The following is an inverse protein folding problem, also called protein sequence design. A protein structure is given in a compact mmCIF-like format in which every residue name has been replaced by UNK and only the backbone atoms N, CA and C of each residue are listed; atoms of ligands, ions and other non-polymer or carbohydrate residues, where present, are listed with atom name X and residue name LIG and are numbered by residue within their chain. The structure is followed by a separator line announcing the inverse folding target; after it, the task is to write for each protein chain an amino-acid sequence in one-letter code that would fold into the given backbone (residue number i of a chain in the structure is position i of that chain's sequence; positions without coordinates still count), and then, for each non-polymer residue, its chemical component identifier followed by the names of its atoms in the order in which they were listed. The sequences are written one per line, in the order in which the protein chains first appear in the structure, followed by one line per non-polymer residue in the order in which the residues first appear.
data_IF_815664546644
#
_entry.id   IF_815664546644
#
_cell.length_a   1.000
_cell.length_b   1.000
_cell.length_c   1.000
_cell.angle_alpha   90.00
_cell.angle_beta   90.00
_cell.angle_gamma   90.00
#
_symmetry.space_group_name_H-M   'P 1'
#
loop_
_entity.id
_entity.type
_entity.pdbx_description
1 polymer ?
#
# COMPACT_ATOMS: atom_id res chain seq x y z
N UNK A 1 8.11 2.96 -22.64
CA UNK A 1 8.42 3.31 -23.70
C UNK A 1 7.80 3.32 -24.67
N UNK A 2 7.80 4.15 -25.45
CA UNK A 2 6.58 3.91 -26.69
C UNK A 2 7.24 3.04 -27.61
N UNK A 3 6.43 2.03 -28.23
CA UNK A 3 6.55 0.86 -29.12
C UNK A 3 6.08 1.64 -30.08
N UNK A 4 5.09 2.18 -30.90
CA UNK A 4 4.76 2.70 -31.95
C UNK A 4 3.93 4.12 -31.96
N UNK A 5 3.39 5.05 -32.84
CA UNK A 5 3.33 6.02 -33.00
C UNK A 5 2.29 6.36 -34.19
N UNK A 6 0.81 6.42 -34.05
CA UNK A 6 -0.06 6.47 -35.33
C UNK A 6 -0.56 7.66 -34.89
N UNK A 7 -0.46 8.84 -35.58
CA UNK A 7 -1.06 10.25 -35.25
C UNK A 7 -1.21 10.92 -33.76
N UNK A 8 -1.83 10.87 -33.09
CA UNK A 8 -2.15 10.88 -31.66
C UNK A 8 -2.25 9.76 -30.65
N UNK A 9 -2.30 8.60 -31.41
CA UNK A 9 -2.12 7.40 -30.47
C UNK A 9 -0.53 6.94 -30.37
N UNK A 10 -0.99 6.41 -29.42
CA UNK A 10 0.35 5.70 -29.03
C UNK A 10 0.75 4.18 -28.26
N UNK A 11 1.27 3.19 -28.57
CA UNK A 11 1.79 2.03 -27.93
C UNK A 11 2.63 2.35 -27.39
N UNK A 12 2.34 1.85 -26.15
CA UNK A 12 3.19 1.58 -25.07
C UNK A 12 3.42 0.54 -24.33
N UNK A 13 5.16 0.11 -24.36
CA UNK A 13 5.36 -1.24 -23.11
C UNK A 13 5.79 -0.46 -21.58
N UNK A 14 5.35 -1.20 -20.33
CA UNK A 14 5.44 -0.58 -19.04
C UNK A 14 6.49 -0.97 -18.38
N UNK A 15 7.03 -1.83 -18.92
CA UNK A 15 7.95 -2.78 -18.43
C UNK A 15 9.07 -1.65 -17.67
N UNK A 16 9.41 -2.26 -16.77
CA UNK A 16 10.15 -1.17 -15.45
C UNK A 16 9.18 -0.56 -14.47
N UNK A 17 8.11 -0.87 -14.34
CA UNK A 17 6.64 -0.80 -13.62
C UNK A 17 6.96 -1.67 -12.59
N UNK A 18 6.51 -1.24 -11.14
CA UNK A 18 6.70 -1.94 -10.17
C UNK A 18 5.41 -3.46 -10.21
N UNK A 19 5.50 -4.09 -10.24
CA UNK A 19 4.23 -5.14 -10.54
C UNK A 19 3.25 -4.82 -9.34
N UNK A 20 3.59 -4.25 -8.13
CA UNK A 20 2.07 -4.06 -7.07
C UNK A 20 1.72 -2.96 -7.37
N UNK A 21 1.96 -2.02 -8.13
CA UNK A 21 1.64 -0.65 -8.87
C UNK A 21 0.88 -0.76 -9.90
N UNK A 22 1.27 -1.46 -10.55
CA UNK A 22 0.33 -1.98 -12.23
C UNK A 22 -0.60 -1.96 -12.66
N UNK A 23 -2.00 -1.74 -11.53
CA UNK A 23 -2.90 -1.50 -11.63
C UNK A 23 -3.53 -0.42 -11.66
N UNK A 24 -2.59 0.58 -11.44
CA UNK A 24 -2.78 2.01 -11.20
C UNK A 24 -2.25 2.70 -12.58
N UNK A 25 -1.69 2.13 -13.35
CA UNK A 25 -1.58 2.84 -14.53
C UNK A 25 -2.31 2.13 -16.08
N UNK A 26 -3.52 2.13 -14.97
CA UNK A 26 -4.92 1.86 -15.90
C UNK A 26 -4.96 3.31 -16.85
N UNK A 27 -6.57 3.23 -17.27
CA UNK A 27 -7.40 4.56 -18.16
C UNK A 27 -6.85 5.66 -17.16
N UNK A 28 -7.00 6.87 -17.60
CA UNK A 28 -6.16 8.15 -17.46
C UNK A 28 -5.34 8.18 -16.57
N UNK A 29 -4.18 7.60 -16.01
CA UNK A 29 -2.98 7.60 -15.84
C UNK A 29 -2.29 8.29 -16.45
N UNK A 30 -1.21 9.50 -16.69
CA UNK A 30 -0.40 10.06 -17.03
C UNK A 30 1.34 10.34 -17.14
N UNK A 31 1.26 9.78 -18.36
CA UNK A 31 2.94 9.68 -18.49
C UNK A 31 3.45 10.64 -19.40
N UNK A 32 4.98 10.79 -18.58
CA UNK A 32 6.03 12.37 -19.23
C UNK A 32 6.30 11.48 -20.16
N UNK A 33 6.71 12.26 -21.94
CA UNK A 33 8.01 12.20 -22.58
C UNK A 33 9.01 12.36 -22.34
N UNK A 34 10.35 11.65 -22.23
CA UNK A 34 11.68 11.79 -22.03
C UNK A 34 12.65 11.62 -23.03
N UNK A 35 13.07 12.16 -22.92
CA UNK A 35 14.41 11.98 -24.09
C UNK A 35 15.59 11.46 -22.95
N UNK A 36 16.53 11.49 -23.69
CA UNK A 36 18.21 10.90 -23.31
C UNK A 36 18.60 11.52 -21.89
N UNK A 37 18.25 12.75 -21.74
CA UNK A 37 18.81 13.79 -20.63
C UNK A 37 17.63 13.71 -19.40
N UNK A 38 16.59 13.12 -20.02
CA UNK A 38 15.22 13.46 -18.90
C UNK A 38 14.31 14.35 -18.84
N UNK A 39 14.65 15.17 -20.22
CA UNK A 39 14.13 16.06 -20.16
C UNK A 39 12.58 16.07 -21.12
N UNK A 40 11.28 16.80 -20.38
CA UNK A 40 10.12 16.35 -20.81
C UNK A 40 9.78 16.95 -22.18
N UNK A 41 9.35 16.66 -23.52
CA UNK A 41 9.30 16.22 -24.86
C UNK A 41 7.39 16.60 -24.93
N UNK A 42 6.92 15.94 -23.90
CA UNK A 42 5.08 15.85 -24.31
C UNK A 42 4.79 14.81 -23.07
N UNK A 43 3.52 14.87 -23.02
CA UNK A 43 2.47 13.87 -22.34
C UNK A 43 1.74 12.84 -22.93
N UNK A 44 1.53 11.79 -22.27
CA UNK A 44 0.75 10.76 -23.08
C UNK A 44 -0.45 10.51 -21.60
N UNK A 45 -1.75 10.16 -22.00
CA UNK A 45 -2.57 10.04 -21.13
C UNK A 45 -3.00 8.61 -21.83
N UNK A 46 -2.89 7.23 -20.59
CA UNK A 46 -3.25 6.08 -21.02
C UNK A 46 -5.00 5.59 -21.22
N UNK A 47 -5.19 5.06 -22.43
CA UNK A 47 -6.36 4.81 -23.45
C UNK A 47 -7.15 3.69 -22.02
N UNK A 48 -6.07 2.53 -22.52
CA UNK A 48 -6.39 1.21 -22.24
C UNK A 48 -5.13 0.56 -21.61
N UNK A 49 -5.25 -0.61 -21.14
CA UNK A 49 -3.69 -1.23 -20.32
C UNK A 49 -4.35 -2.83 -20.88
N UNK A 50 -3.30 -3.69 -21.14
CA UNK A 50 -3.70 -5.15 -20.72
C UNK A 50 -2.13 -5.60 -20.91
N UNK A 51 -2.29 -5.90 -19.48
CA UNK A 51 -0.57 -6.67 -18.87
C UNK A 51 0.40 -5.38 -18.72
N UNK A 52 1.15 -5.59 -19.91
CA UNK A 52 2.53 -4.67 -19.97
C UNK A 52 2.51 -3.68 -21.13
N UNK A 53 1.34 -4.24 -21.70
CA UNK A 53 1.27 -3.49 -23.28
C UNK A 53 -0.24 -2.31 -23.00
N UNK A 54 0.38 -1.11 -23.26
CA UNK A 54 -0.80 -0.29 -23.35
C UNK A 54 -1.37 1.09 -24.33
N UNK A 55 -2.36 1.27 -24.29
CA UNK A 55 -2.49 1.80 -25.28
C UNK A 55 -2.82 3.63 -25.44
N UNK A 56 -2.37 4.84 -25.51
CA UNK A 56 -2.23 6.00 -25.12
C UNK A 56 -2.83 7.07 -26.21
N UNK A 57 -3.03 8.05 -25.78
CA UNK A 57 -4.01 9.32 -26.51
C UNK A 57 -2.50 10.14 -26.09
N UNK A 58 -1.85 11.37 -27.14
CA UNK A 58 -0.92 11.79 -26.74
C UNK A 58 -1.40 13.17 -26.32
N UNK A 59 -1.47 13.91 -25.73
CA UNK A 59 -2.07 15.28 -25.40
C UNK A 59 -1.23 16.84 -25.09
N UNK A 60 0.25 16.54 -24.90
CA UNK A 60 0.66 17.73 -25.16
C UNK A 60 2.05 17.07 -26.06
N UNK A 61 2.57 17.74 -27.44
CA UNK A 61 4.35 17.17 -28.01
C UNK A 61 4.71 18.40 -28.34
N UNK A 62 6.16 18.73 -27.94
CA UNK A 62 7.04 19.47 -28.61
C UNK A 62 7.58 19.40 -29.96
N UNK A 63 7.87 18.09 -30.22
CA UNK A 63 8.41 17.24 -31.59
C UNK A 63 7.41 15.98 -31.51
N UNK A 64 7.73 15.84 -32.81
CA UNK A 64 7.67 14.02 -33.30
C UNK A 64 8.33 13.02 -32.38
N UNK A 65 7.42 12.57 -32.22
CA UNK A 65 7.71 11.21 -30.96
C UNK A 65 8.28 10.06 -31.90
N UNK A 66 9.29 9.85 -31.68
CA UNK A 66 9.76 8.45 -32.11
C UNK A 66 9.70 6.90 -31.14
N UNK A 67 9.28 5.36 -32.11
CA UNK A 67 9.40 4.60 -31.01
C UNK A 67 10.83 4.91 -30.05
N UNK A 68 10.94 3.70 -29.33
CA UNK A 68 11.99 4.01 -28.42
C UNK A 68 11.99 4.97 -27.07
N UNK A 69 11.20 6.06 -27.62
CA UNK A 69 10.81 7.46 -26.58
C UNK A 69 10.56 6.67 -25.00
N UNK A 70 11.58 7.02 -24.35
CA UNK A 70 11.31 6.76 -22.20
C UNK A 70 10.32 7.45 -22.16
N UNK A 71 9.64 6.73 -20.84
CA UNK A 71 8.33 7.13 -20.48
C UNK A 71 8.60 7.90 -18.72
N UNK A 72 8.39 8.76 -18.58
CA UNK A 72 8.28 8.29 -16.88
C UNK A 72 6.81 8.46 -16.16
N UNK A 73 6.51 8.26 -14.81
CA UNK A 73 4.68 8.45 -14.39
C UNK A 73 5.13 9.84 -14.20
N UNK A 74 3.57 10.81 -13.97
CA UNK A 74 3.31 11.81 -14.04
C UNK A 74 1.77 11.80 -12.75
N UNK A 75 0.75 11.42 -13.23
CA UNK A 75 0.30 11.19 -12.86
C UNK A 75 -0.16 9.81 -12.19
N UNK A 76 -0.37 8.73 -11.63
CA UNK A 76 -1.05 7.53 -11.50
C UNK A 76 -2.39 7.60 -11.38
N UNK A 77 -3.33 7.02 -12.09
CA UNK A 77 -4.70 6.42 -11.61
C UNK A 77 -5.05 5.40 -11.12
N UNK A 78 -5.60 5.45 -10.12
CA UNK A 78 -6.39 4.08 -8.79
C UNK A 78 -7.52 4.23 -9.36
N UNK A 79 -8.30 2.98 -10.22
CA UNK A 79 -10.05 2.90 -10.28
C UNK A 79 -10.43 3.17 -9.03
N UNK A 80 -11.27 4.22 -8.86
CA UNK A 80 -12.43 3.94 -7.94
C UNK A 80 -13.15 3.11 -7.54
N UNK A 81 -13.24 1.78 -8.42
CA UNK A 81 -14.14 0.38 -8.22
C UNK A 81 -13.50 -0.65 -7.88
N UNK A 82 -12.16 -0.29 -7.21
CA UNK A 82 -11.24 -2.04 -7.00
C UNK A 82 -12.21 -2.68 -6.07
N UNK A 83 -11.80 -3.79 -6.71
CA UNK A 83 -12.45 -4.87 -6.13
C UNK A 83 -11.14 -6.10 -5.54
N UNK A 84 -11.59 -6.42 -4.09
CA UNK A 84 -10.55 -8.08 -4.06
C UNK A 84 -11.32 -9.35 -4.33
N UNK A 85 -10.40 -9.27 -5.36
CA UNK A 85 -11.11 -10.78 -6.35
C UNK A 85 -10.41 -12.35 -5.76
N UNK A 86 -11.39 -13.18 -5.10
CA UNK A 86 -11.46 -14.37 -4.23
C UNK A 86 -11.54 -15.11 -5.18
N UNK A 87 -10.77 -16.12 -5.49
CA UNK A 87 -11.01 -17.36 -6.42
C UNK A 87 -11.64 -18.12 -5.09
N UNK A 88 -12.59 -19.51 -5.81
CA UNK A 88 -13.54 -20.39 -5.09
C UNK A 88 -12.86 -21.55 -4.99
N UNK A 89 -12.24 -22.36 -3.54
CA UNK A 89 -10.98 -23.38 -3.91
C UNK A 89 -12.20 -24.65 -4.80
N UNK A 90 -11.98 -25.51 -4.81
CA UNK A 90 -12.58 -26.83 -5.32
C UNK A 90 -13.08 -27.59 -3.89
N UNK A 91 -12.69 -27.45 -2.81
CA UNK A 91 -12.31 -27.97 -1.76
C UNK A 91 -14.03 -27.13 -1.03
N UNK A 92 -14.83 -26.70 -1.66
CA UNK A 92 -16.28 -26.23 -1.19
C UNK A 92 -16.82 -26.97 -1.40
N UNK A 93 -16.86 -27.83 -2.72
CA UNK A 93 -17.72 -28.55 -3.24
C UNK A 93 -19.23 -27.86 -3.61
N UNK A 94 -20.37 -28.06 -3.17
CA UNK A 94 -21.45 -28.21 -3.29
C UNK A 94 -21.49 -26.29 -2.49
N UNK A 95 -20.68 -26.01 -1.46
CA UNK A 95 -20.81 -24.69 -0.98
C UNK A 95 -20.56 -23.51 -1.70
N UNK A 96 -19.60 -23.89 -2.84
CA UNK A 96 -19.64 -22.73 -3.80
C UNK A 96 -20.55 -21.55 -4.52
N UNK A 97 -21.73 -21.90 -4.58
CA UNK A 97 -22.68 -21.11 -4.77
C UNK A 97 -23.43 -20.19 -3.71
N UNK A 98 -23.10 -20.51 -2.37
CA UNK A 98 -23.66 -20.12 -1.34
C UNK A 98 -21.66 -19.04 -1.23
N UNK A 99 -20.99 -19.44 -0.94
CA UNK A 99 -19.32 -18.75 -0.99
C UNK A 99 -19.70 -17.47 -1.62
N UNK A 100 -20.14 -17.94 -3.27
CA UNK A 100 -20.22 -16.57 -4.35
C UNK A 100 -20.93 -15.66 -3.71
N UNK A 101 -22.44 -15.97 -3.28
CA UNK A 101 -23.25 -15.29 -2.85
C UNK A 101 -23.34 -14.28 -1.38
N UNK A 102 -22.60 -14.82 -0.88
CA UNK A 102 -22.18 -14.54 0.26
C UNK A 102 -21.05 -12.99 0.42
N UNK A 103 -20.22 -13.64 -0.52
CA UNK A 103 -18.79 -12.85 -1.00
C UNK A 103 -19.42 -11.43 -1.66
N UNK A 104 -20.40 -11.67 -2.83
CA UNK A 104 -20.87 -10.66 -3.44
C UNK A 104 -21.69 -10.02 -2.34
N UNK A 105 -22.26 -9.90 -1.12
CA UNK A 105 -23.19 -9.26 -0.23
C UNK A 105 -22.19 -8.06 0.78
N UNK A 106 -20.62 -8.19 0.15
CA UNK A 106 -19.34 -7.41 0.85
C UNK A 106 -18.95 -6.50 -0.27
N UNK A 107 -19.70 -5.15 -0.14
CA UNK A 107 -19.00 -4.17 -0.99
C UNK A 107 -16.98 -4.20 -1.29
N UNK A 108 -17.11 -4.06 -2.96
CA UNK A 108 -15.63 -3.97 -3.19
C UNK A 108 -15.27 -5.74 -3.01
N UNK A 109 -15.90 -6.81 -2.88
CA UNK A 109 -15.32 -8.29 -3.34
C UNK A 109 -16.05 -8.87 -4.23
N UNK A 110 -15.47 -9.36 -5.05
CA UNK A 110 -15.80 -10.20 -6.34
C UNK A 110 -15.04 -11.72 -6.16
N UNK A 111 -16.02 -12.24 -6.35
CA UNK A 111 -15.78 -14.05 -5.94
C UNK A 111 -15.45 -14.17 -7.52
N UNK A 112 -14.41 -15.20 -7.99
CA UNK A 112 -13.89 -14.94 -9.47
C UNK A 112 -13.86 -16.19 -9.65
N UNK A 113 -13.82 -17.18 -10.76
CA UNK A 113 -13.65 -18.08 -11.06
C UNK A 113 -11.54 -18.91 -10.52
N UNK A 114 -11.44 -19.60 -10.50
CA UNK A 114 -9.81 -20.11 -10.38
C UNK A 114 -9.19 -20.24 -11.39
N UNK A 115 -9.38 -20.42 -12.59
CA UNK A 115 -8.94 -19.80 -14.28
C UNK A 115 -8.82 -18.35 -14.85
N UNK A 116 -9.53 -17.67 -13.73
CA UNK A 116 -9.32 -16.18 -13.89
C UNK A 116 -7.76 -15.28 -13.48
N UNK A 117 -7.07 -14.36 -14.47
CA UNK A 117 -6.52 -13.49 -14.22
C UNK A 117 -6.45 -12.75 -13.25
N UNK A 118 -5.14 -12.25 -12.45
CA UNK A 118 -5.70 -11.26 -11.09
C UNK A 118 -6.50 -12.11 -9.87
N UNK A 119 -6.49 -13.17 -10.10
CA UNK A 119 -6.92 -13.72 -8.27
C UNK A 119 -5.82 -12.97 -7.36
N UNK A 120 -6.51 -12.57 -5.99
CA UNK A 120 -5.73 -11.63 -4.89
C UNK A 120 -5.57 -13.39 -3.99
N UNK A 121 -6.59 -13.69 -3.74
CA UNK A 121 -6.87 -14.72 -2.50
C UNK A 121 -7.79 -15.74 -2.76
N UNK A 122 -7.66 -16.99 -2.19
CA UNK A 122 -8.52 -18.38 -2.51
C UNK A 122 -9.23 -18.35 -1.04
N UNK A 123 -10.48 -18.46 -1.46
CA UNK A 123 -11.43 -18.75 -0.46
C UNK A 123 -11.34 -20.52 -0.09
N UNK A 124 -10.75 -20.92 0.87
CA UNK A 124 -11.20 -22.56 0.94
C UNK A 124 -11.23 -23.26 2.07
N UNK A 125 -11.89 -24.73 2.23
CA UNK A 125 -11.48 -25.12 3.17
C UNK A 125 -10.16 -26.00 3.49
N UNK A 126 -9.82 -26.20 4.53
CA UNK A 126 -8.28 -26.25 5.17
C UNK A 126 -8.39 -28.28 4.41
N UNK A 127 -8.05 -28.47 3.41
CA UNK A 127 -7.62 -30.07 3.11
C UNK A 127 -6.67 -30.85 4.06
N UNK A 128 -6.36 -32.40 4.25
CA UNK A 128 -5.61 -32.78 4.76
C UNK A 128 -3.72 -32.16 3.74
N UNK A 129 -4.14 -31.86 2.12
CA UNK A 129 -2.99 -31.46 1.70
C UNK A 129 -2.65 -30.25 2.65
N UNK A 130 -3.49 -29.00 2.49
CA UNK A 130 -3.28 -27.81 3.17
C UNK A 130 -2.70 -28.18 4.49
N UNK A 131 -3.19 -29.12 5.51
CA UNK A 131 -2.60 -29.63 6.49
C UNK A 131 -1.45 -29.49 6.46
N UNK A 132 -1.31 -30.61 6.04
CA UNK A 132 0.46 -31.26 5.64
C UNK A 132 1.35 -30.05 5.31
N UNK A 133 0.85 -28.69 4.19
CA UNK A 133 1.81 -28.32 3.64
C UNK A 133 2.18 -27.02 4.78
N UNK A 134 0.87 -26.56 5.81
CA UNK A 134 1.00 -25.87 7.22
C UNK A 134 1.43 -26.06 7.79
N UNK A 135 1.71 -27.59 8.31
CA UNK A 135 3.18 -28.40 9.31
C UNK A 135 3.98 -27.94 9.15
N UNK A 136 4.24 -28.30 7.61
CA UNK A 136 5.91 -28.05 7.00
C UNK A 136 6.30 -27.09 7.41
N UNK A 137 5.38 -25.30 7.08
CA UNK A 137 5.82 -24.34 7.08
C UNK A 137 6.08 -24.06 8.60
N UNK A 138 5.58 -24.71 9.66
CA UNK A 138 5.34 -24.73 11.18
C UNK A 138 4.03 -23.52 11.55
N UNK A 139 3.33 -23.16 10.58
CA UNK A 139 2.52 -22.26 11.24
C UNK A 139 1.26 -22.91 12.11
N UNK A 140 1.34 -21.77 13.14
CA UNK A 140 0.98 -21.48 14.17
C UNK A 140 -0.12 -20.19 14.85
N UNK A 141 -0.89 -20.65 15.08
CA UNK A 141 -1.95 -21.96 15.00
C UNK A 141 -2.16 -23.12 14.10
N UNK A 142 -2.03 -23.90 14.11
CA UNK A 142 -2.32 -24.93 13.04
C UNK A 142 -4.11 -24.88 12.75
N UNK A 143 -3.95 -25.08 11.77
CA UNK A 143 -6.15 -25.00 11.88
C UNK A 143 -6.35 -25.88 11.27
N UNK A 144 -7.33 -26.72 12.10
CA UNK A 144 -8.22 -28.35 12.04
C UNK A 144 -8.73 -28.49 10.35
N UNK A 145 -8.48 -29.38 10.24
CA UNK A 145 -8.79 -30.33 8.65
C UNK A 145 -10.45 -30.10 8.62
N UNK A 146 -10.79 -29.26 7.30
CA UNK A 146 -12.33 -28.55 6.92
C UNK A 146 -12.50 -27.13 7.59
N UNK A 147 -11.84 -26.44 8.20
CA UNK A 147 -11.92 -25.44 8.74
C UNK A 147 -11.76 -24.15 7.39
N UNK A 148 -12.97 -23.45 7.41
CA UNK A 148 -13.11 -22.74 6.51
C UNK A 148 -11.35 -21.61 6.36
N UNK A 149 -10.95 -21.04 5.41
CA UNK A 149 -10.07 -20.35 5.27
C UNK A 149 -9.86 -19.12 4.30
N UNK A 150 -8.81 -18.15 4.39
CA UNK A 150 -8.19 -18.00 3.16
C UNK A 150 -6.76 -17.96 3.12
N UNK A 151 -6.02 -17.99 1.53
CA UNK A 151 -5.01 -18.16 0.90
C UNK A 151 -4.68 -17.58 0.17
N UNK A 152 -3.26 -17.35 0.61
CA UNK A 152 -2.67 -16.86 -0.99
C UNK A 152 -2.63 -17.70 -1.90
N UNK A 153 -2.37 -16.83 -2.91
CA UNK A 153 -1.92 -17.64 -4.50
C UNK A 153 -0.79 -19.01 -4.41
N UNK A 154 -0.05 -18.81 -3.54
CA UNK A 154 0.80 -19.92 -3.18
C UNK A 154 0.14 -20.61 -2.30
N UNK A 155 -0.96 -20.86 -1.59
CA UNK A 155 -1.37 -21.69 -1.18
C UNK A 155 -1.38 -21.66 0.36
N UNK A 156 -0.51 -20.50 1.62
CA UNK A 156 -0.35 -19.83 2.06
C UNK A 156 -1.40 -19.73 3.02
N UNK A 157 -1.75 -20.19 3.98
CA UNK A 157 -2.71 -19.80 4.83
C UNK A 157 -2.69 -17.99 5.11
N UNK A 158 -3.39 -17.00 4.88
CA UNK A 158 -3.83 -16.14 5.65
C UNK A 158 -3.96 -16.12 6.99
N UNK A 159 -3.00 -15.20 7.97
CA UNK A 159 -2.88 -15.11 9.50
C UNK A 159 -4.20 -15.11 9.91
N UNK A 160 -4.60 -15.29 10.84
CA UNK A 160 -6.08 -15.33 11.91
C UNK A 160 -7.04 -15.51 10.46
N UNK A 161 -6.84 -16.02 9.20
CA UNK A 161 -8.36 -16.31 8.73
C UNK A 161 -9.08 -17.41 9.25
N UNK A 162 -8.46 -18.62 9.54
CA UNK A 162 -8.71 -19.75 9.86
C UNK A 162 -10.25 -19.61 10.93
N UNK A 163 -11.42 -20.08 10.24
CA UNK A 163 -12.07 -20.67 11.22
C UNK A 163 -12.20 -22.02 11.90
N UNK A 164 -13.26 -22.49 12.67
CA UNK A 164 -13.88 -23.99 12.72
C UNK A 164 -13.84 -24.97 12.27
N UNK A 165 -13.72 -25.96 12.36
CA UNK A 165 -13.96 -27.47 11.69
C UNK A 165 -15.51 -26.98 11.49
N UNK A 166 -16.03 -27.35 10.58
CA UNK A 166 -17.49 -27.82 9.96
C UNK A 166 -18.61 -26.43 10.13
N UNK A 167 -17.69 -25.31 10.00
CA UNK A 167 -18.16 -23.91 9.81
C UNK A 167 -19.02 -23.47 8.74
N UNK A 168 -20.92 -22.82 8.15
CA UNK A 168 -21.07 -23.01 7.72
C UNK A 168 -20.26 -22.03 6.63
N UNK A 169 -20.28 -22.16 5.15
CA UNK A 169 -19.67 -21.06 4.34
C UNK A 169 -20.39 -19.49 4.26
N UNK A 170 -21.56 -19.40 5.04
CA UNK A 170 -22.36 -17.92 5.10
C UNK A 170 -21.63 -17.24 6.31
N UNK A 171 -21.18 -18.27 7.48
CA UNK A 171 -20.90 -17.37 8.60
C UNK A 171 -19.61 -17.06 8.93
N UNK A 172 -18.85 -18.51 8.02
CA UNK A 172 -17.59 -17.97 8.21
C UNK A 172 -16.98 -17.04 6.98
N UNK A 173 -17.62 -16.87 5.76
CA UNK A 173 -17.57 -15.25 5.54
C UNK A 173 -17.82 -13.92 5.87
N UNK A 174 -19.38 -13.80 7.21
CA UNK A 174 -19.58 -13.39 7.32
C UNK A 174 -18.46 -13.12 9.14
N UNK A 175 -17.68 -13.76 9.25
CA UNK A 175 -16.90 -13.58 9.82
C UNK A 175 -15.63 -13.14 9.27
N UNK A 176 -15.23 -13.50 8.32
CA UNK A 176 -14.03 -12.48 7.36
C UNK A 176 -14.49 -11.24 7.17
N UNK A 177 -15.60 -10.92 7.18
CA UNK A 177 -15.80 -9.21 6.60
C UNK A 177 -14.75 -8.48 7.00
N UNK A 178 -14.39 -8.61 8.50
CA UNK A 178 -13.68 -7.41 8.55
C UNK A 178 -12.12 -7.56 7.91
N UNK A 179 -12.01 -8.81 7.86
CA UNK A 179 -10.50 -9.17 7.42
C UNK A 179 -10.66 -8.80 5.99
N UNK A 180 -11.32 -9.30 5.32
CA UNK A 180 -11.79 -8.71 3.55
C UNK A 180 -11.27 -7.41 3.34
N UNK A 181 -12.30 -6.78 4.17
CA UNK A 181 -11.92 -4.97 4.04
C UNK A 181 -10.52 -4.80 4.28
N UNK A 182 -9.99 -5.23 5.45
CA UNK A 182 -8.57 -4.58 5.78
C UNK A 182 -8.05 -5.03 4.54
N UNK A 183 -7.71 -6.05 4.19
CA UNK A 183 -6.94 -6.87 2.74
C UNK A 183 -7.14 -5.99 1.76
N UNK A 184 -8.64 -5.59 1.57
CA UNK A 184 -8.99 -4.80 0.08
C UNK A 184 -8.42 -3.39 0.63
N UNK A 185 -8.48 -2.62 1.66
CA UNK A 185 -7.66 -1.36 2.30
C UNK A 185 -5.95 -1.22 1.80
N UNK A 186 -5.31 -2.47 2.65
CA UNK A 186 -4.14 -2.70 2.12
C UNK A 186 -3.77 -2.50 0.76
N UNK A 187 -4.63 -3.32 0.26
CA UNK A 187 -3.88 -3.41 -1.03
C UNK A 187 -4.70 -2.21 -1.80
N UNK A 188 -5.61 -1.27 -1.82
CA UNK A 188 -5.43 0.26 -2.14
C UNK A 188 -4.71 1.15 -1.86
N UNK A 189 -4.33 0.76 -0.45
CA UNK A 189 -3.03 2.00 -0.37
C UNK A 189 -1.69 1.63 -0.97
N UNK A 190 -1.50 0.71 -0.80
CA UNK A 190 -0.46 0.01 -1.68
C UNK A 190 -0.22 0.35 -3.16
N UNK A 191 -1.53 0.59 -3.80
CA UNK A 191 -1.19 1.07 -5.08
C UNK A 191 -0.85 2.63 -4.87
N UNK A 192 -0.95 3.35 -3.72
CA UNK A 192 0.11 4.61 -3.94
C UNK A 192 1.78 4.20 -3.74
N UNK A 193 1.87 3.64 -3.70
CA UNK A 193 3.69 2.95 -3.76
C UNK A 193 4.75 3.81 -4.61
N UNK A 194 5.56 4.89 -5.08
CA UNK A 194 6.17 5.58 -6.08
C UNK A 194 7.12 5.84 -5.68
N UNK A 195 8.09 4.94 -4.53
CA UNK A 195 9.41 5.38 -4.41
C UNK A 195 10.26 5.76 -5.05
N UNK A 196 10.22 4.74 -6.80
CA UNK A 196 10.85 4.70 -7.95
C UNK A 196 10.37 5.73 -9.02
N UNK A 197 8.82 6.42 -9.06
CA UNK A 197 8.75 7.05 -9.46
C UNK A 197 8.66 9.10 -9.23
N UNK A 198 8.49 8.68 -7.81
CA UNK A 198 7.63 10.03 -6.86
C UNK A 198 9.40 10.72 -7.52
N UNK A 199 8.65 12.23 -7.06
CA UNK A 199 9.14 13.44 -7.66
C UNK A 199 10.06 14.37 -6.51
N UNK A 200 9.08 14.10 -5.46
CA UNK A 200 9.95 14.05 -3.96
C UNK A 200 11.29 13.37 -3.49
N UNK A 201 11.62 13.93 -2.09
CA UNK A 201 13.06 13.65 -1.71
C UNK A 201 12.98 13.44 -0.64
N UNK A 202 12.25 12.17 -0.27
CA UNK A 202 12.23 11.86 1.00
C UNK A 202 13.15 10.02 1.56
N UNK A 203 13.70 10.07 2.28
CA UNK A 203 13.95 8.82 3.07
C UNK A 203 13.08 8.64 4.20
N UNK A 204 13.13 7.61 4.80
CA UNK A 204 12.28 6.48 5.47
C UNK A 204 13.77 5.59 6.28
N UNK A 205 13.65 5.41 8.12
CA UNK A 205 14.10 4.64 8.63
C UNK A 205 13.55 3.47 9.53
N UNK A 206 13.58 2.81 9.68
CA UNK A 206 13.30 2.02 11.03
C UNK A 206 14.39 1.55 12.10
N UNK A 207 14.35 2.40 13.19
CA UNK A 207 15.57 1.73 14.35
C UNK A 207 15.33 1.34 15.39
N UNK A 208 15.90 -0.20 15.35
CA UNK A 208 15.68 -0.31 17.40
C UNK A 208 16.13 0.55 18.43
N UNK A 209 14.80 0.44 18.96
CA UNK A 209 15.43 1.63 20.55
C UNK A 209 16.53 1.61 20.97
N UNK A 210 17.33 0.42 21.68
CA UNK A 210 18.02 -0.35 22.48
C UNK A 210 19.21 -0.61 21.06
N UNK A 211 20.12 0.07 21.43
CA UNK A 211 21.08 0.17 20.50
C UNK A 211 21.03 1.23 19.63
N UNK A 212 20.41 2.32 19.10
CA UNK A 212 20.34 2.78 17.85
C UNK A 212 20.61 2.25 16.68
N UNK A 213 20.46 1.05 16.54
CA UNK A 213 20.54 0.05 15.70
C UNK A 213 19.75 0.24 14.05
N UNK A 214 20.40 1.10 12.70
CA UNK A 214 19.24 0.84 11.45
C UNK A 214 19.03 -0.50 11.26
N UNK A 215 17.73 -0.63 11.74
CA UNK A 215 17.15 -1.96 11.06
C UNK A 215 16.36 -2.34 9.49
N UNK A 216 16.12 -1.24 9.46
CA UNK A 216 15.58 -1.13 7.85
C UNK A 216 15.42 0.07 7.23
N UNK A 217 15.86 0.89 5.77
CA UNK A 217 15.15 1.79 5.45
C UNK A 217 14.12 1.74 4.02
N UNK A 218 14.19 3.14 3.35
CA UNK A 218 13.67 3.13 2.26
C UNK A 218 13.67 4.67 2.09
N UNK A 219 13.64 4.50 0.42
CA UNK A 219 13.85 5.82 0.22
C UNK A 219 13.68 6.39 -1.53
N UNK A 220 13.14 7.66 -1.72
CA UNK A 220 13.14 7.61 -3.01
C UNK A 220 14.09 7.72 -3.60
N UNK A 221 13.96 7.84 -4.95
CA UNK A 221 15.02 7.75 -6.23
C UNK A 221 15.68 8.91 -6.26
N UNK A 222 14.99 10.41 -5.79
CA UNK A 222 15.66 11.65 -5.27
C UNK A 222 16.05 11.18 -4.08
N UNK A 223 15.47 10.88 -3.10
CA UNK A 223 15.90 10.94 -1.91
C UNK A 223 17.78 10.02 -1.52
N UNK A 224 17.53 8.90 -2.41
CA UNK A 224 18.59 8.36 -2.48
C UNK A 224 20.26 9.20 -2.60
N UNK A 225 19.99 10.43 -3.75
CA UNK A 225 20.92 11.30 -3.99
C UNK A 225 21.36 12.59 -2.95
N UNK A 226 20.52 12.46 -1.63
CA UNK A 226 20.34 13.29 -0.83
C UNK A 226 21.75 12.68 0.36
N UNK A 227 21.49 11.09 0.37
CA UNK A 227 22.36 10.65 1.27
C UNK A 227 21.37 9.49 1.89
N UNK A 228 21.85 8.58 2.10
CA UNK A 228 20.68 7.27 3.05
C UNK A 228 20.97 7.67 4.40
N UNK A 229 20.36 6.96 5.13
CA UNK A 229 20.84 6.39 6.61
C UNK A 229 21.47 5.99 7.00
N UNK A 230 21.76 4.90 5.93
CA UNK A 230 22.52 2.90 6.50
C UNK A 230 23.93 4.30 5.46
N UNK A 231 24.34 5.20 4.79
CA UNK A 231 25.72 6.00 4.29
C UNK A 231 25.95 6.97 5.32
N UNK A 232 25.36 7.83 5.88
CA UNK A 232 25.33 8.66 6.72
C UNK A 232 26.19 7.63 8.18
N UNK A 233 25.80 6.62 8.72
CA UNK A 233 26.40 5.77 9.68
C UNK A 233 27.37 4.70 9.35
N UNK A 234 27.66 4.74 7.41
CA UNK A 234 28.87 3.51 7.76
C UNK A 234 27.89 2.74 7.09
N UNK A 235 26.62 2.00 7.61
CA UNK A 235 26.28 0.48 7.46
C UNK A 235 26.11 -0.02 6.10
N UNK A 236 26.79 -1.01 5.85
CA UNK A 236 26.66 -1.75 4.37
C UNK A 236 26.11 -2.57 4.47
N UNK A 237 25.11 -2.72 3.21
CA UNK A 237 24.38 -3.87 3.08
C UNK A 237 22.47 -3.85 3.59
N UNK A 238 22.52 -2.84 4.21
CA UNK A 238 20.75 -2.36 4.56
C UNK A 238 20.11 -2.36 3.52
N UNK A 239 18.81 -2.88 3.10
CA UNK A 239 17.86 -2.78 2.14
C UNK A 239 16.61 -2.64 2.61
N UNK A 240 15.31 -2.71 1.73
CA UNK A 240 14.46 -2.13 2.02
C UNK A 240 13.66 -3.79 2.61
N UNK A 241 14.33 -4.65 2.72
CA UNK A 241 13.73 -6.25 2.80
C UNK A 241 13.69 -6.32 3.74
N UNK A 242 13.18 -7.57 3.88
CA UNK A 242 12.57 -8.40 5.64
C UNK A 242 13.65 -8.32 6.16
N UNK A 243 13.93 -7.61 7.62
CA UNK A 243 14.91 -7.73 8.05
C UNK A 243 14.56 -8.84 9.70
N UNK A 244 15.08 -9.59 10.48
CA UNK A 244 14.18 -10.06 11.29
C UNK A 244 14.47 -9.28 11.90
N UNK A 245 12.93 -9.08 13.33
CA UNK A 245 13.14 -8.60 14.39
C UNK A 245 12.08 -9.39 15.50
N UNK A 246 12.82 -9.61 16.54
CA UNK A 246 12.32 -10.63 17.65
C UNK A 246 11.30 -9.57 18.02
N UNK A 247 10.05 -10.33 18.24
CA UNK A 247 8.77 -10.11 19.38
C UNK A 247 8.93 -9.21 20.80
N UNK A 248 8.69 -7.87 20.99
CA UNK A 248 8.96 -7.77 21.74
C UNK A 248 9.97 -6.09 21.82
N UNK A 249 10.64 -6.51 20.70
CA UNK A 249 11.37 -5.29 19.96
C UNK A 249 10.82 -4.06 20.13
N UNK A 250 11.90 -3.21 20.82
CA UNK A 250 11.03 -1.68 20.70
C UNK A 250 12.07 -0.58 19.43
N UNK A 251 10.84 -0.78 18.76
CA UNK A 251 11.46 0.26 17.47
C UNK A 251 10.53 1.63 17.20
N UNK A 252 11.40 2.77 16.21
CA UNK A 252 10.87 3.48 16.10
C UNK A 252 11.10 4.02 14.62
N UNK A 253 10.69 4.92 14.07
CA UNK A 253 10.56 5.61 12.65
C UNK A 253 11.25 6.76 12.41
N UNK A 254 12.07 6.79 11.33
CA UNK A 254 12.30 8.22 11.22
C UNK A 254 12.19 8.39 9.91
N UNK A 255 11.96 9.53 9.58
CA UNK A 255 11.04 10.38 8.38
C UNK A 255 12.06 11.75 8.20
N UNK A 256 12.68 11.62 7.05
CA UNK A 256 13.35 12.94 6.47
C UNK A 256 12.89 13.61 5.42
N UNK A 257 12.26 14.69 5.48
CA UNK A 257 12.04 15.74 4.18
C UNK A 257 13.45 16.19 3.66
N UNK A 258 14.04 15.61 2.36
CA UNK A 258 14.98 16.38 2.05
C UNK A 258 14.76 17.46 0.68
N UNK A 259 13.27 17.77 0.89
CA UNK A 259 12.81 18.78 0.01
C UNK A 259 12.92 20.39 0.34
N UNK A 260 13.23 21.15 -0.30
CA UNK A 260 12.75 23.02 0.08
C UNK A 260 11.54 23.14 0.47
N UNK A 261 10.31 22.19 0.76
CA UNK A 261 9.12 22.41 1.15
C UNK A 261 8.75 21.64 2.08
N UNK A 262 8.13 22.23 2.96
CA UNK A 262 7.47 21.20 4.24
C UNK A 262 6.64 20.41 3.63
N UNK A 263 6.36 18.76 4.39
CA UNK A 263 5.72 17.68 4.00
C UNK A 263 4.41 17.57 5.03
N UNK A 264 3.67 17.21 4.62
CA UNK A 264 2.84 16.57 5.73
C UNK A 264 3.41 14.55 5.79
N UNK A 265 3.21 13.93 7.03
CA UNK A 265 4.03 12.86 7.03
C UNK A 265 2.49 11.87 7.50
N UNK A 266 2.64 10.27 6.97
CA UNK A 266 1.67 9.72 7.18
C UNK A 266 2.33 8.36 7.57
N UNK A 267 2.44 7.65 8.91
CA UNK A 267 2.79 6.52 9.03
C UNK A 267 1.89 5.40 9.66
N UNK A 268 1.79 4.50 8.31
CA UNK A 268 0.01 3.21 8.63
C UNK A 268 1.56 1.87 8.44
N UNK A 269 1.10 0.91 9.68
CA UNK A 269 1.25 -0.49 9.82
C UNK A 269 0.32 -0.87 9.15
N UNK A 270 0.99 -1.57 8.02
CA UNK A 270 -0.10 -3.37 8.20
C UNK A 270 0.83 -4.51 8.69
N UNK A 271 0.21 -4.95 9.75
CA UNK A 271 0.49 -6.01 10.43
C UNK A 271 0.53 -7.12 9.68
N UNK A 272 0.87 -8.58 10.30
CA UNK A 272 1.12 -9.84 9.35
C UNK A 272 -0.45 -10.46 8.93
N UNK A 273 -1.61 -10.28 10.17
CA UNK A 273 -2.82 -10.43 10.02
C UNK A 273 -3.36 -9.84 8.76
N UNK A 274 -2.38 -8.63 8.40
CA UNK A 274 -3.17 -7.63 7.13
C UNK A 274 -4.23 -6.55 7.88
N UNK A 275 -4.06 -6.36 9.47
CA UNK A 275 -4.24 -5.17 10.27
C UNK A 275 -3.89 -3.98 9.85
N UNK A 276 -4.70 -3.20 9.57
CA UNK A 276 -3.96 -1.58 9.28
C UNK A 276 -4.32 -0.77 10.37
N UNK A 277 -2.93 -0.08 10.81
CA UNK A 277 -2.56 0.54 12.19
C UNK A 277 -2.05 2.07 12.08
N UNK A 278 -2.82 2.87 12.13
CA UNK A 278 -2.19 4.27 12.12
C UNK A 278 -0.76 4.66 13.23
N UNK A 279 0.42 4.79 12.92
CA UNK A 279 1.38 5.54 13.95
C UNK A 279 1.29 6.76 13.96
N UNK A 280 1.04 7.46 12.40
CA UNK A 280 1.21 8.82 13.10
C UNK A 280 0.56 9.54 11.84
N UNK A 281 -0.10 10.56 11.52
CA UNK A 281 -0.43 11.52 13.02
C UNK A 281 -1.28 10.61 13.96
N UNK A 282 -0.83 10.57 15.06
CA UNK A 282 -1.75 10.41 16.02
C UNK A 282 -2.53 11.65 16.70
N UNK A 283 -3.26 11.33 16.94
CA UNK A 283 -4.40 12.70 17.75
C UNK A 283 -4.00 12.98 18.85
N UNK A 284 -2.94 13.72 19.41
CA UNK A 284 -2.89 14.39 21.18
C UNK A 284 -3.37 15.75 21.02
N UNK A 285 -3.01 16.05 22.01
CA UNK A 285 -2.61 18.31 22.15
C UNK A 285 -2.31 18.47 21.13
N UNK A 286 -2.00 18.06 20.29
CA UNK A 286 -0.85 18.65 19.15
C UNK A 286 -1.43 18.85 17.80
N UNK A 287 -0.57 19.76 16.95
CA UNK A 287 -1.33 20.38 15.78
C UNK A 287 -0.64 18.91 14.91
N UNK A 288 -1.43 18.59 13.81
CA UNK A 288 -0.79 17.55 12.57
C UNK A 288 0.35 19.02 11.79
N UNK A 289 1.34 19.37 12.28
CA UNK A 289 2.19 20.42 11.52
C UNK A 289 3.15 19.93 10.29
N UNK A 290 2.98 20.01 9.42
CA UNK A 290 4.02 19.68 8.08
C UNK A 290 5.71 19.54 8.73
N UNK A 291 6.28 18.64 8.56
CA UNK A 291 8.16 18.21 8.90
C UNK A 291 8.40 19.71 7.85
N UNK A 292 9.42 20.19 8.46
CA UNK A 292 9.86 21.75 7.81
C UNK A 292 11.44 21.28 7.01
N UNK A 293 11.62 21.64 5.90
CA UNK A 293 12.54 21.56 4.64
C UNK A 293 13.86 21.32 5.70
N UNK A 294 14.45 20.29 5.27
CA UNK A 294 15.85 19.76 5.48
C UNK A 294 15.64 18.72 6.82
N UNK A 295 14.44 18.90 8.08
CA UNK A 295 13.96 18.37 9.22
C UNK A 295 13.94 17.24 9.02
N UNK A 296 13.70 15.78 10.54
CA UNK A 296 13.65 14.83 9.89
C UNK A 296 12.59 14.79 11.50
N UNK A 297 11.44 13.43 11.17
CA UNK A 297 10.46 13.92 12.27
C UNK A 297 10.89 12.17 13.16
N UNK A 298 10.63 11.75 14.41
CA UNK A 298 10.59 10.48 14.58
C UNK A 298 9.17 10.10 15.21
N UNK A 299 8.77 9.03 14.63
CA UNK A 299 7.48 8.46 15.25
C UNK A 299 7.82 7.39 16.19
N UNK A 300 7.38 7.53 17.37
CA UNK A 300 6.19 8.22 18.11
C UNK A 300 6.81 9.56 18.31
N UNK A 301 6.10 10.69 17.97
CA UNK A 301 6.50 12.17 18.03
C UNK A 301 6.02 12.53 19.35
N UNK A 302 6.75 13.22 20.42
CA UNK A 302 6.28 13.67 21.51
C UNK A 302 5.68 14.96 21.28
N UNK A 303 6.26 15.35 20.43
CA UNK A 303 6.05 17.24 19.94
C UNK A 303 4.70 16.86 19.54
N UNK A 304 4.08 16.18 18.67
CA UNK A 304 2.56 15.95 18.06
C UNK A 304 2.19 15.35 19.44
N UNK A 305 2.49 15.07 20.55
CA UNK A 305 0.91 13.91 21.61
C UNK A 305 1.01 12.88 21.28
N UNK A 306 2.42 12.07 20.45
CA UNK A 306 2.18 10.54 20.58
C UNK A 306 3.25 10.43 21.48
N UNK A 307 2.62 9.44 22.65
CA UNK A 307 3.16 9.08 24.17
C UNK A 307 3.53 7.79 23.81
N UNK A 308 3.15 6.99 23.09
CA UNK A 308 3.41 5.23 23.09
C UNK A 308 4.88 4.90 22.63
N UNK A 309 4.77 3.47 22.98
CA UNK A 309 6.26 2.86 22.78
C UNK A 309 6.06 1.88 21.80
N UNK A 310 6.19 1.78 20.51
CA UNK A 310 5.96 1.09 19.56
C UNK A 310 7.25 -0.40 19.71
N UNK A 311 6.28 -1.43 20.04
CA UNK A 311 6.96 -2.69 20.67
C UNK A 311 6.63 -3.66 19.26
N UNK A 312 7.32 -4.54 18.28
CA UNK A 312 7.14 -5.20 17.72
C UNK A 312 6.19 -6.55 18.58
N UNK A 313 4.81 -6.34 18.15
CA UNK A 313 4.09 -7.42 18.23
C UNK A 313 3.21 -8.44 17.84
N UNK A 314 2.46 -9.69 17.42
CA UNK A 314 1.42 -10.38 17.07
C UNK A 314 2.41 -11.50 16.58
N UNK A 315 1.49 -11.83 15.15
CA UNK A 315 1.95 -13.27 14.67
C UNK A 315 3.16 -13.11 14.10
N UNK A 316 3.72 -14.24 13.88
CA UNK A 316 5.15 -14.40 13.21
C UNK A 316 5.18 -14.09 11.57
N UNK A 317 6.06 -13.74 10.90
CA UNK A 317 5.61 -13.05 9.58
C UNK A 317 5.76 -12.04 9.09
N UNK A 318 5.75 -11.40 7.53
CA UNK A 318 5.87 -10.29 7.51
C UNK A 318 4.88 -9.06 7.50
N UNK A 319 5.35 -7.91 8.45
CA UNK A 319 4.69 -6.89 8.23
C UNK A 319 5.80 -5.94 7.34
N UNK A 320 4.93 -4.85 7.42
CA UNK A 320 5.08 -3.60 6.40
C UNK A 320 4.48 -2.36 7.25
N UNK A 321 5.72 -1.43 6.72
CA UNK A 321 5.35 -0.04 7.41
C UNK A 321 5.36 0.67 5.91
N UNK A 322 4.32 1.03 5.74
CA UNK A 322 3.79 2.33 4.60
C UNK A 322 4.49 3.69 5.22
N UNK A 323 5.14 4.60 4.66
CA UNK A 323 5.36 6.04 4.90
C UNK A 323 4.72 7.13 3.67
N UNK A 324 4.52 8.02 3.81
CA UNK A 324 3.27 8.45 2.99
C UNK A 324 3.72 10.03 3.40
N UNK A 325 4.30 10.40 2.20
CA UNK A 325 4.62 11.65 2.46
C UNK A 325 4.15 13.20 1.39
N UNK A 326 3.40 13.61 1.44
CA UNK A 326 2.72 15.02 0.85
C UNK A 326 2.80 16.43 0.85
N UNK A 327 2.87 16.86 -0.44
CA UNK A 327 2.76 18.36 -0.23
C UNK A 327 1.39 19.50 -0.09
N UNK A 328 0.69 18.58 0.40
CA UNK A 328 -0.78 19.15 0.90
C UNK A 328 -1.27 17.80 1.96
N UNK A 329 -2.17 19.11 2.94
CA UNK A 329 -2.75 18.19 4.19
C UNK A 329 -3.54 17.47 3.55
N UNK A 330 -3.62 15.89 4.40
CA UNK A 330 -4.44 15.49 4.40
C UNK A 330 -5.91 15.15 5.58
N UNK A 331 -6.44 16.66 4.94
CA UNK A 331 -7.25 16.89 5.90
C UNK A 331 -8.63 15.49 6.06
N UNK A 332 -9.54 14.87 5.03
CA UNK A 332 -10.12 14.05 5.34
C UNK A 332 -9.80 13.17 6.17
N UNK A 333 -8.81 12.60 5.90
CA UNK A 333 -8.07 11.15 6.46
C UNK A 333 -7.75 11.37 8.03
N UNK A 334 -7.52 12.79 8.64
CA UNK A 334 -7.13 13.11 9.65
C UNK A 334 -8.29 13.36 10.49
N UNK A 335 -9.28 14.39 9.36
CA UNK A 335 -10.57 14.56 10.09
C UNK A 335 -11.71 12.82 10.65
N UNK A 336 -11.43 11.97 9.92
CA UNK A 336 -11.56 10.43 10.27
C UNK A 336 -10.77 9.80 11.16
N UNK A 337 -9.59 10.01 11.39
CA UNK A 337 -8.88 9.30 12.38
C UNK A 337 -9.24 10.36 13.74
N UNK A 338 -10.03 11.60 13.97
CA UNK A 338 -10.32 12.63 14.73
C UNK A 338 -11.41 11.84 15.47
N UNK A 339 -12.35 11.13 14.32
CA UNK A 339 -13.89 10.95 14.65
C UNK A 339 -13.57 9.80 15.31
N UNK A 340 -12.62 8.78 14.74
CA UNK A 340 -12.46 7.02 14.99
C UNK A 340 -11.63 7.14 16.65
N UNK A 341 -10.84 8.07 16.89
CA UNK A 341 -9.75 8.42 18.19
C UNK A 341 -10.98 8.92 19.30
N UNK A 342 -11.95 9.95 19.04
CA UNK A 342 -13.01 10.27 19.66
C UNK A 342 -13.61 8.99 20.33
N UNK A 343 -14.29 8.30 19.72
CA UNK A 343 -14.77 6.79 19.93
C UNK A 343 -14.25 5.94 20.82
N UNK A 344 -12.79 5.79 20.68
CA UNK A 344 -11.94 5.16 21.52
C UNK A 344 -12.06 5.76 23.54
N UNK A 345 -12.41 6.98 23.33
CA UNK A 345 -12.28 7.76 24.60
C UNK A 345 -11.22 8.62 25.10
N UNK A 346 -10.78 9.66 25.72
CA UNK A 346 -9.75 10.23 26.21
C UNK A 346 -8.51 9.58 26.40
N UNK A 347 -8.42 8.59 27.07
CA UNK A 347 -7.28 7.93 27.62
C UNK A 347 -6.21 7.36 26.97
N UNK A 348 -6.91 7.05 25.19
CA UNK A 348 -6.25 6.57 24.14
C UNK A 348 -5.50 6.82 23.35
N UNK A 349 -5.43 8.67 23.18
CA UNK A 349 -5.26 10.13 23.12
C UNK A 349 -3.63 9.54 22.63
N UNK A 350 -3.00 9.89 21.40
CA UNK A 350 -1.73 9.77 21.02
C UNK A 350 -1.30 7.92 20.96
N UNK A 351 -2.18 7.51 21.06
CA UNK A 351 -1.73 5.99 21.30
C UNK A 351 -2.24 5.14 19.35
N UNK A 352 -1.65 4.12 19.03
CA UNK A 352 -1.63 3.60 17.95
C UNK A 352 -3.07 2.95 17.76
N UNK A 353 -3.66 3.40 15.84
CA UNK A 353 -5.12 3.24 15.79
C UNK A 353 -5.11 1.83 15.22
N UNK A 354 -5.56 0.91 15.64
CA UNK A 354 -6.44 0.01 14.13
C UNK A 354 -7.41 0.39 13.91
N UNK A 355 -7.50 0.40 12.43
CA UNK A 355 -8.35 0.72 11.59
C UNK A 355 -10.05 0.01 11.84
N UNK A 356 -10.61 0.18 12.52
CA UNK A 356 -12.40 -0.47 11.99
C UNK A 356 -12.43 -0.61 10.85
N UNK A 357 -12.31 0.60 10.45
CA UNK A 357 -13.16 0.83 8.93
C UNK A 357 -12.13 1.30 8.21
N UNK A 358 -11.22 -0.13 7.58
CA UNK A 358 -9.87 0.63 7.11
C UNK A 358 -10.53 1.00 5.15
N UNK A 359 -11.82 0.15 4.69
CA UNK A 359 -12.13 0.13 3.98
C UNK A 359 -12.67 2.45 3.59
N UNK A 360 -13.03 2.81 4.62
CA UNK A 360 -13.63 4.23 4.48
C UNK A 360 -11.83 4.82 5.10
N UNK A 361 -11.26 4.63 5.84
CA UNK A 361 -10.12 5.65 6.04
C UNK A 361 -9.57 5.35 4.92
N UNK A 362 -8.72 4.62 3.83
CA UNK A 362 -8.32 4.10 2.82
C UNK A 362 -8.94 5.64 1.90
N UNK A 363 -9.89 5.14 1.49
CA UNK A 363 -11.14 5.92 1.01
C UNK A 363 -10.91 7.24 1.19
N UNK A 364 -10.94 7.92 2.12
CA UNK A 364 -10.43 9.20 2.51
C UNK A 364 -9.35 9.37 2.42
N UNK A 365 -8.51 9.12 2.49
CA UNK A 365 -7.29 9.14 2.58
C UNK A 365 -6.63 9.04 0.71
N UNK A 366 -6.94 8.92 -0.06
CA UNK A 366 -7.15 8.53 -1.83
C UNK A 366 -7.74 9.38 -1.75
N UNK A 367 -8.78 10.01 -1.78
CA UNK A 367 -9.60 11.59 -1.62
C UNK A 367 -9.02 12.62 -1.55
N UNK A 368 -7.70 12.92 -0.75
CA UNK A 368 -6.99 13.90 -0.73
C UNK A 368 -5.78 13.66 -1.30
N UNK A 369 -5.55 12.70 -1.42
CA UNK A 369 -4.19 12.72 -2.96
C UNK A 369 -4.75 12.80 -4.37
N UNK A 370 -5.96 12.65 -4.50
CA UNK A 370 -6.93 13.04 -5.63
C UNK A 370 -6.79 14.97 -5.65
N UNK A 371 -7.53 15.46 -4.41
CA UNK A 371 -8.23 16.95 -3.97
C UNK A 371 -6.27 17.81 -3.98
N UNK A 372 -5.53 17.18 -3.73
CA UNK A 372 -3.98 17.62 -4.03
C UNK A 372 -3.46 17.75 -5.36
N UNK A 373 -4.16 16.87 -5.91
CA UNK A 373 -3.77 16.88 -7.47
C UNK A 373 -4.39 17.65 -8.27
N UNK A 374 -5.40 18.38 -7.91
CA UNK A 374 -5.94 19.22 -8.92
C UNK A 374 -5.59 20.61 -9.38
N UNK A 375 -4.63 21.04 -8.93
CA UNK A 375 -3.60 21.71 -9.49
C UNK A 375 -3.05 21.83 -10.83
N UNK A 376 -2.73 20.30 -11.08
CA UNK A 376 -1.65 19.77 -12.07
C UNK A 376 -2.33 19.91 -13.27
N UNK A 377 -3.58 20.41 -13.68
CA UNK A 377 -4.29 19.97 -14.63
C UNK A 377 -4.92 18.62 -15.26
N UNK A 378 -5.29 18.40 -14.32
CA UNK A 378 -5.93 17.08 -13.98
C UNK A 378 -7.41 17.44 -14.81
N UNK A 379 -8.28 16.45 -15.23
CA UNK A 379 -9.55 16.30 -15.96
C UNK A 379 -10.13 15.98 -14.41
N UNK A 380 -11.22 16.53 -13.74
CA UNK A 380 -12.35 15.87 -12.97
C UNK A 380 -12.90 14.59 -13.41
N UNK A 381 -12.68 13.42 -13.02
CA UNK A 381 -13.05 11.86 -13.61
C UNK A 381 -13.39 11.21 -12.27
N UNK A 382 -15.13 11.22 -12.13
CA UNK A 382 -15.38 10.28 -10.77
C UNK A 382 -14.78 8.81 -11.16
N UNK A 383 -14.25 8.12 -11.94
CA UNK A 383 -14.22 6.94 -11.90
C UNK A 383 -12.52 6.51 -11.61
N UNK A 384 -12.10 7.61 -11.61
CA UNK A 384 -10.17 7.47 -11.65
C UNK A 384 -9.81 8.33 -10.79
N UNK A 385 -9.51 7.94 -9.44
CA UNK A 385 -8.48 8.98 -8.46
C UNK A 385 -7.08 9.10 -9.23
N UNK A 386 -7.04 10.39 -9.23
CA UNK A 386 -5.27 11.19 -10.15
C UNK A 386 -4.71 11.40 -9.26
N UNK A 387 -3.70 11.13 -9.33
CA UNK A 387 -2.09 11.02 -7.93
C UNK A 387 -1.11 11.79 -8.64
N UNK A 388 -0.69 13.17 -8.48
CA UNK A 388 0.60 13.66 -8.96
C UNK A 388 1.43 13.38 -8.03
N UNK A 389 2.35 12.74 -8.96
CA UNK A 389 3.77 11.99 -8.32
C UNK A 389 4.97 13.21 -7.91
N UNK A 390 4.32 14.73 -7.97
CA UNK A 390 5.32 15.81 -7.97
C UNK A 390 4.92 15.86 -6.19
N UNK A 391 3.70 15.80 -5.75
CA UNK A 391 2.80 16.19 -4.97
C UNK A 391 2.89 15.16 -3.28
N UNK A 392 3.55 13.81 -3.72
CA UNK A 392 3.32 12.80 -3.37
C UNK A 392 4.57 11.59 -3.39
N UNK A 393 5.04 11.52 -2.20
CA UNK A 393 6.41 10.27 -2.20
C UNK A 393 5.44 9.34 -1.16
N UNK A 394 5.21 7.99 -1.70
CA UNK A 394 4.94 6.93 -1.01
C UNK A 394 5.72 5.78 -0.92
N UNK A 395 6.41 5.24 -0.25
CA UNK A 395 7.37 4.15 0.08
C UNK A 395 7.09 3.36 1.56
N UNK A 396 7.53 1.77 1.35
CA UNK A 396 7.61 1.04 2.59
C UNK A 396 8.78 0.29 3.13
N UNK A 397 9.06 0.62 4.17
CA UNK A 397 9.71 -0.72 5.08
C UNK A 397 9.65 -1.93 5.31
N UNK A 398 9.71 -2.89 4.74
CA UNK A 398 9.13 -4.83 5.10
C UNK A 398 10.55 -5.26 5.85
N UNK A 399 9.61 -5.90 7.32
CA UNK A 399 10.32 -6.38 8.36
C UNK A 399 9.83 -8.21 8.79
N UNK A 400 10.27 -8.98 8.73
CA UNK A 400 9.75 -9.86 9.11
C UNK A 400 9.90 -10.37 10.72
N UNK A 401 8.63 -10.72 11.25
CA UNK A 401 8.31 -10.63 12.75
C UNK A 401 8.40 -11.94 13.03
N UNK A 402 9.47 -12.11 13.96
CA UNK A 402 9.92 -13.83 14.43
C UNK A 402 9.98 -13.79 16.08
N UNK A 403 9.29 -14.78 16.83
CA UNK A 403 9.33 -15.25 17.87
C UNK A 403 10.00 -15.33 19.13
#
# INVERSE_FOLDING_TARGET
MVTQVQGNRVDLFLGGIDPRTLAAFGRGAILTLVDGEGKERGQVQIESRQELTAKGKLMQTRDNIASGTLLQERLRAIPSNLTLRIALDASLGQEQAAAKQALQGIKSIEAVSSDETDIHYILGRVTPAYYQQLQKLKVTPLPEIGSLALFSLAADLIPGSAGISGESVTDGVKRLQAKLKSLLAARLVKLTLNATSSRLSVAAAMEAVDGGQLVAESFTVRGAKSGSFSQNRGVRGLTSNAQKIKQGTQVQFLVQNNELVPLYITVLLISVDGTLTVLSPLLGRGDNSPVTPGEKIQIPDRNRGERYKFKVAGETGIAEVLVIATTTPLTKAVDLLQVLATERGDNLRGTPIDLTQPDEAISSLLDDLDGGSRGSGTVSNSRVRQIDTRQMAAMSITFEVVG
#
